data_IF_939965372516
#
_entry.id   IF_939965372516
#
_cell.length_a   1.000
_cell.length_b   1.000
_cell.length_c   1.000
_cell.angle_alpha   90.00
_cell.angle_beta   90.00
_cell.angle_gamma   90.00
#
_symmetry.space_group_name_H-M   'P 1'
#
loop_
_entity.id
_entity.type
_entity.pdbx_description
1 polymer ?
#
# COMPACT_ATOMS: atom_id res chain seq x y z
N UNK A 1 -24.81 -0.24 -29.40
CA UNK A 1 -24.01 -0.93 -28.49
C UNK A 1 -23.74 -0.58 -27.19
N UNK A 2 -24.78 -1.16 -26.10
CA UNK A 2 -23.93 -0.33 -24.68
C UNK A 2 -23.03 -1.49 -24.03
N UNK A 3 -22.46 -1.16 -23.70
CA UNK A 3 -21.77 -1.83 -23.01
C UNK A 3 -21.97 -2.05 -21.27
N UNK A 4 -22.28 -2.88 -20.63
CA UNK A 4 -22.47 -3.51 -19.69
C UNK A 4 -21.31 -3.27 -19.02
N UNK A 5 -20.93 -2.11 -17.96
CA UNK A 5 -20.09 -2.31 -17.33
C UNK A 5 -20.15 -3.39 -16.36
N UNK A 6 -18.93 -4.29 -16.34
CA UNK A 6 -18.74 -5.16 -14.90
C UNK A 6 -18.82 -5.04 -13.88
N UNK A 7 -19.85 -5.42 -12.84
CA UNK A 7 -19.30 -4.74 -11.75
C UNK A 7 -17.67 -5.00 -10.94
N UNK A 8 -17.44 -3.80 -10.89
CA UNK A 8 -15.86 -4.06 -10.34
C UNK A 8 -15.63 -5.37 -9.13
N UNK A 9 -15.05 -6.17 -8.90
CA UNK A 9 -14.51 -6.90 -7.90
C UNK A 9 -14.09 -5.57 -6.79
N UNK A 10 -15.25 -6.26 -5.79
CA UNK A 10 -14.21 -5.59 -3.94
C UNK A 10 -13.08 -6.43 -3.76
N UNK A 11 -12.06 -5.95 -4.03
CA UNK A 11 -10.85 -6.05 -3.42
C UNK A 11 -10.89 -6.29 -1.92
N UNK A 12 -10.15 -7.14 -1.34
CA UNK A 12 -10.20 -7.70 0.19
C UNK A 12 -9.28 -6.88 0.72
N UNK A 13 -8.92 -5.55 0.54
CA UNK A 13 -8.13 -4.38 0.80
C UNK A 13 -8.06 -4.25 2.87
N UNK A 14 -6.89 -4.49 3.36
CA UNK A 14 -6.83 -3.82 4.65
C UNK A 14 -6.17 -2.93 4.52
N UNK A 15 -6.47 -1.61 5.80
CA UNK A 15 -5.53 -0.18 5.81
C UNK A 15 -5.16 0.08 7.45
N UNK A 16 -4.17 0.31 7.55
CA UNK A 16 -3.81 0.44 8.86
C UNK A 16 -2.54 1.98 8.52
N UNK A 17 -1.98 1.96 9.74
CA UNK A 17 -1.41 3.49 9.94
C UNK A 17 -0.13 2.38 11.16
N UNK A 18 1.16 2.89 10.58
CA UNK A 18 2.20 2.25 11.45
C UNK A 18 2.66 3.74 11.55
N UNK A 19 2.79 3.66 13.59
CA UNK A 19 3.73 5.22 14.01
C UNK A 19 5.16 4.83 14.45
N UNK A 20 5.65 5.31 13.17
CA UNK A 20 7.54 5.91 13.28
C UNK A 20 7.64 6.67 14.39
N UNK A 21 8.09 6.28 15.62
CA UNK A 21 8.50 6.90 16.43
C UNK A 21 10.14 7.83 16.26
N UNK A 22 10.40 8.91 16.30
CA UNK A 22 11.76 9.27 15.88
C UNK A 22 12.15 9.41 14.65
N UNK A 23 11.30 9.39 13.94
CA UNK A 23 12.02 9.39 12.15
C UNK A 23 12.85 10.19 12.45
N UNK A 24 13.86 10.06 11.92
CA UNK A 24 15.55 10.89 11.02
C UNK A 24 15.06 11.22 10.03
N UNK A 25 14.83 12.41 9.41
CA UNK A 25 15.12 13.20 8.07
C UNK A 25 16.81 12.81 7.86
N UNK A 26 17.26 13.02 6.85
CA UNK A 26 18.83 13.28 6.37
C UNK A 26 18.78 14.52 6.92
N UNK A 27 18.35 15.16 6.73
CA UNK A 27 18.72 16.78 7.37
C UNK A 27 18.94 16.62 8.56
N UNK A 28 18.62 15.89 9.38
CA UNK A 28 18.92 16.21 10.73
C UNK A 28 17.52 16.16 12.01
N UNK A 29 16.96 16.57 11.48
CA UNK A 29 15.37 17.06 12.50
C UNK A 29 14.75 15.54 12.65
N UNK A 30 14.07 15.29 13.23
CA UNK A 30 13.64 14.40 13.87
C UNK A 30 12.00 14.30 14.09
N UNK A 31 11.49 13.68 13.93
CA UNK A 31 9.28 13.68 14.03
C UNK A 31 9.19 12.18 14.24
N UNK A 32 7.95 12.06 15.27
CA UNK A 32 7.11 11.18 14.95
C UNK A 32 6.07 11.06 13.42
N UNK A 33 6.40 9.76 12.86
CA UNK A 33 5.53 10.24 11.94
C UNK A 33 4.49 8.99 11.70
N UNK A 34 3.17 9.53 11.24
CA UNK A 34 2.41 7.84 10.85
C UNK A 34 2.71 7.49 9.37
N UNK A 35 2.85 6.37 9.33
CA UNK A 35 3.17 5.74 7.51
C UNK A 35 1.79 5.23 7.52
N UNK A 36 0.83 5.69 6.46
CA UNK A 36 -0.34 4.44 6.29
C UNK A 36 0.12 4.04 5.13
N UNK A 37 -0.71 2.68 5.35
CA UNK A 37 -0.48 1.97 4.27
C UNK A 37 -1.52 0.99 4.15
N UNK A 38 -1.82 -0.03 2.73
CA UNK A 38 -2.72 -0.89 2.45
C UNK A 38 -2.30 -1.86 2.14
N UNK A 39 -2.97 -3.05 2.17
CA UNK A 39 -2.70 -4.72 1.83
C UNK A 39 -4.02 -5.40 1.36
N UNK A 40 -3.32 -6.33 0.70
CA UNK A 40 -4.06 -7.39 0.08
C UNK A 40 -3.20 -8.90 0.16
N UNK A 41 -4.36 -10.14 0.53
CA UNK A 41 -3.35 -10.84 0.79
C UNK A 41 -3.11 -12.19 2.33
N UNK A 42 -2.46 -13.16 2.28
CA UNK A 42 -2.14 -12.86 3.58
C UNK A 42 -0.35 -13.68 4.23
N UNK A 43 -0.23 -12.76 4.74
CA UNK A 43 1.57 -12.83 4.99
C UNK A 43 1.85 -13.92 5.54
N UNK A 44 2.15 -14.62 4.82
CA UNK A 44 3.10 -16.59 5.00
C UNK A 44 4.52 -15.92 6.26
N UNK A 45 4.85 -16.79 6.83
CA UNK A 45 6.00 -16.28 7.80
C UNK A 45 6.45 -17.43 8.09
N UNK A 46 8.59 -17.42 7.94
CA UNK A 46 8.98 -18.37 8.38
C UNK A 46 8.66 -18.31 9.92
N UNK A 47 9.92 -19.28 10.53
CA UNK A 47 10.57 -19.39 11.51
C UNK A 47 10.59 -18.39 12.81
N UNK A 48 11.57 -17.43 12.30
CA UNK A 48 11.50 -16.43 12.50
C UNK A 48 10.43 -15.10 12.62
N UNK A 49 9.40 -15.20 12.10
CA UNK A 49 8.51 -14.39 11.99
C UNK A 49 8.48 -14.01 11.06
N UNK A 50 9.27 -13.54 10.02
CA UNK A 50 9.64 -12.70 8.98
C UNK A 50 8.91 -12.86 8.02
N UNK A 51 8.23 -12.60 7.67
CA UNK A 51 7.38 -12.09 6.51
C UNK A 51 7.96 -12.66 4.76
N UNK A 52 7.78 -14.11 4.27
CA UNK A 52 8.09 -14.62 2.86
C UNK A 52 7.73 -13.96 1.91
N UNK A 53 6.05 -13.81 2.15
CA UNK A 53 5.83 -13.47 0.72
C UNK A 53 5.17 -12.12 0.25
N UNK A 54 6.07 -11.33 0.80
CA UNK A 54 5.64 -9.55 0.97
C UNK A 54 5.83 -9.39 -0.66
N UNK A 55 4.94 -8.35 -1.08
CA UNK A 55 5.88 -7.53 -2.30
C UNK A 55 4.94 -5.79 -1.84
N UNK A 56 5.92 -5.29 -2.14
CA UNK A 56 5.43 -3.47 -1.77
C UNK A 56 5.72 -3.42 -3.31
N UNK A 57 4.74 -1.93 -3.15
CA UNK A 57 4.13 -1.60 -4.67
C UNK A 57 4.40 -0.23 -4.46
N UNK A 58 5.24 1.08 -4.94
CA UNK A 58 5.18 2.23 -4.82
C UNK A 58 4.80 3.19 -5.69
N UNK A 59 3.89 3.89 -5.62
CA UNK A 59 3.21 5.26 -6.08
C UNK A 59 4.38 5.67 -6.52
N UNK A 60 3.70 6.62 -7.92
CA UNK A 60 4.82 7.58 -8.52
C UNK A 60 3.87 8.94 -7.81
N UNK A 61 4.99 10.18 -8.07
CA UNK A 61 5.10 11.60 -7.46
C UNK A 61 3.65 11.90 -7.49
N UNK A 62 3.26 12.57 -6.50
CA UNK A 62 1.12 13.12 -6.25
C UNK A 62 0.55 12.08 -6.06
N UNK A 63 0.69 10.81 -6.20
CA UNK A 63 -0.11 9.75 -5.81
C UNK A 63 -0.06 9.08 -4.60
N UNK A 64 -0.88 8.22 -4.07
CA UNK A 64 -0.89 7.35 -3.01
C UNK A 64 -1.05 5.54 -3.62
N UNK A 65 -0.80 4.66 -2.25
CA UNK A 65 -0.92 3.35 -2.85
C UNK A 65 -2.28 2.78 -3.38
N UNK A 66 -3.27 3.28 -2.97
CA UNK A 66 -4.89 3.33 -3.30
C UNK A 66 -4.94 3.60 -4.94
N UNK A 67 -3.93 4.23 -5.34
CA UNK A 67 -4.13 4.17 -7.40
C UNK A 67 -3.78 2.81 -7.62
N UNK A 68 -3.48 1.59 -7.01
CA UNK A 68 -3.19 0.48 -7.18
C UNK A 68 -4.37 -0.20 -7.39
N UNK A 69 -5.18 0.37 -7.13
CA UNK A 69 -6.84 -0.56 -6.15
C UNK A 69 -7.22 -0.04 -7.40
N UNK A 70 -7.41 0.83 -8.30
CA UNK A 70 -8.27 1.28 -9.42
C UNK A 70 -8.34 0.02 -11.00
N UNK A 71 -9.22 -0.14 -11.22
CA UNK A 71 -9.85 -1.31 -11.78
C UNK A 71 -8.55 -1.56 -13.01
N UNK A 72 -7.78 -0.81 -13.55
CA UNK A 72 -7.35 -0.68 -14.87
C UNK A 72 -6.12 -1.01 -14.11
N UNK A 73 -5.32 -1.27 -12.98
CA UNK A 73 -4.49 -1.85 -12.05
C UNK A 73 -5.13 -3.22 -11.77
N UNK A 74 -5.81 -3.28 -10.50
CA UNK A 74 -6.17 -4.38 -9.67
C UNK A 74 -6.83 -5.56 -10.11
N UNK A 75 -7.52 -5.15 -11.48
CA UNK A 75 -8.09 -6.16 -11.73
C UNK A 75 -6.98 -7.26 -12.95
N UNK A 76 -5.35 -6.25 -13.09
CA UNK A 76 -4.64 -7.26 -13.88
C UNK A 76 -3.66 -7.47 -12.97
N UNK A 77 -3.03 -7.18 -12.18
CA UNK A 77 -2.63 -7.51 -10.77
C UNK A 77 -2.66 -8.42 -9.83
N UNK A 78 -3.58 -8.43 -9.61
CA UNK A 78 -3.96 -9.24 -8.11
C UNK A 78 -4.85 -10.47 -8.25
N UNK A 79 -5.61 -10.82 -9.14
CA UNK A 79 -6.18 -12.22 -9.16
C UNK A 79 -5.45 -13.38 -9.35
N UNK A 80 -6.31 -14.51 -9.55
CA UNK A 80 -5.68 -15.46 -9.66
C UNK A 80 -4.64 -16.17 -10.76
N UNK A 81 -3.03 -16.34 -10.60
CA UNK A 81 -2.30 -16.36 -11.94
C UNK A 81 -2.01 -15.03 -12.14
N UNK A 82 -2.53 -13.95 -11.72
CA UNK A 82 -1.97 -12.45 -12.18
C UNK A 82 -0.37 -12.42 -11.65
N UNK A 83 0.11 -11.17 -12.48
CA UNK A 83 1.76 -11.24 -11.76
C UNK A 83 1.91 -11.12 -10.01
N UNK A 84 1.13 -10.15 -9.17
CA UNK A 84 1.10 -10.01 -7.75
C UNK A 84 -0.82 -10.46 -7.17
N UNK A 85 -0.59 -11.83 -7.87
CA UNK A 85 -1.38 -12.81 -7.11
C UNK A 85 -1.66 -12.61 -5.69
N UNK A 86 -2.92 -12.75 -5.20
CA UNK A 86 -2.95 -12.14 -3.95
C UNK A 86 -3.24 -13.35 -3.08
N UNK A 87 -3.95 -14.46 -3.84
CA UNK A 87 -3.14 -16.02 -3.03
C UNK A 87 -2.14 -16.15 -2.82
N UNK A 88 -0.93 -16.02 -3.25
CA UNK A 88 0.33 -16.27 -3.35
C UNK A 88 1.01 -15.26 -2.97
N UNK A 89 1.01 -14.16 -2.64
CA UNK A 89 1.81 -12.69 -2.44
C UNK A 89 0.80 -12.18 -1.01
N UNK A 90 1.74 -11.55 -0.21
CA UNK A 90 1.30 -10.49 1.00
C UNK A 90 1.53 -9.17 -0.29
N UNK A 91 0.01 -8.38 -0.22
CA UNK A 91 1.05 -7.04 -1.38
C UNK A 91 0.79 -5.96 -0.19
N UNK A 92 1.49 -4.96 -0.37
CA UNK A 92 1.81 -3.79 0.64
C UNK A 92 1.66 -2.84 -0.38
N UNK A 93 0.54 -1.81 -0.28
CA UNK A 93 0.96 -0.35 -1.35
C UNK A 93 0.87 0.98 -0.06
N UNK A 94 1.89 1.10 0.81
CA UNK A 94 2.23 2.06 1.62
C UNK A 94 1.84 3.78 0.67
N UNK A 95 1.50 4.64 1.36
CA UNK A 95 1.37 6.13 1.16
C UNK A 95 3.05 6.69 1.41
N UNK A 96 3.57 7.46 0.33
CA UNK A 96 5.00 7.37 0.84
C UNK A 96 4.79 8.66 1.85
N UNK A 97 6.06 9.13 2.71
CA UNK A 97 5.88 10.20 3.23
C UNK A 97 5.58 11.18 2.51
N UNK A 98 4.93 12.30 3.05
CA UNK A 98 4.34 13.43 2.16
C UNK A 98 3.29 13.72 0.98
N UNK A 99 3.12 12.07 1.09
CA UNK A 99 1.43 11.89 -0.01
C UNK A 99 0.76 11.45 1.17
N UNK A 100 -0.88 11.16 0.55
CA UNK A 100 -1.96 10.37 0.48
C UNK A 100 -1.83 10.71 2.52
N UNK A 101 -2.81 9.54 3.33
CA UNK A 101 -2.63 9.22 4.56
C UNK A 101 -1.22 8.89 5.00
N UNK A 102 -0.15 9.01 5.13
CA UNK A 102 0.85 9.32 5.66
C UNK A 102 1.13 10.98 5.64
N UNK A 103 2.22 10.79 6.93
CA UNK A 103 2.44 12.35 7.43
C UNK A 103 3.16 13.27 6.14
N UNK A 104 2.37 14.78 6.35
CA UNK A 104 3.12 15.08 5.34
C UNK A 104 2.85 17.03 5.49
N UNK A 105 3.62 17.11 5.06
CA UNK A 105 3.72 18.66 5.28
C UNK A 105 2.56 19.96 5.63
N UNK A 106 0.97 19.08 4.73
CA UNK A 106 -0.05 20.00 5.07
C UNK A 106 -0.25 19.74 6.35
N UNK A 107 -0.28 18.81 6.98
CA UNK A 107 -0.51 17.86 8.72
C UNK A 107 0.11 18.98 9.55
N UNK A 108 0.67 20.25 8.73
CA UNK A 108 1.22 21.04 9.72
C UNK A 108 2.36 20.72 11.05
N UNK A 109 2.71 19.40 10.46
CA UNK A 109 4.10 18.70 11.43
C UNK A 109 5.55 20.29 11.52
N UNK A 110 5.88 19.86 12.01
CA UNK A 110 6.98 21.01 12.53
C UNK A 110 8.29 20.30 13.32
#
# INVERSE_FOLDING_TARGET
>A
MAFIAAPALAWPVTEADAIIHGFRFQTGETLDITQHYRTLGTPQRDSTGGITNAIMVLHGTGGAGAQFLRPQFADELFGPGQPLDISRYFIILPDAIGHGGSSKPSDGLR
#
